data_IF_895314173750
#
_entry.id   IF_895314173750
#
_cell.length_a   1.000
_cell.length_b   1.000
_cell.length_c   1.000
_cell.angle_alpha   90.00
_cell.angle_beta   90.00
_cell.angle_gamma   90.00
#
_symmetry.space_group_name_H-M   'P 1'
#
loop_
_entity.id
_entity.type
_entity.pdbx_description
1 polymer ?
#
# COMPACT_ATOMS: atom_id res chain seq x y z
N UNK A 1 -8.94 3.53 5.12
CA UNK A 1 -8.48 4.19 4.08
C UNK A 1 -7.28 4.62 5.64
N UNK A 2 -5.91 4.67 4.64
CA UNK A 2 -4.39 5.20 4.74
C UNK A 2 -3.99 6.27 4.63
N UNK A 3 -2.95 7.01 4.99
CA UNK A 3 -2.46 8.04 4.11
C UNK A 3 -1.40 7.20 3.80
N UNK A 4 -0.40 8.18 2.80
CA UNK A 4 0.92 7.74 2.55
C UNK A 4 1.89 7.32 3.59
N UNK A 5 2.02 8.20 4.41
CA UNK A 5 2.97 8.04 5.45
C UNK A 5 2.63 7.12 6.01
N UNK A 6 1.22 6.45 6.91
CA UNK A 6 0.95 5.84 7.98
C UNK A 6 1.24 4.05 7.23
N UNK A 7 0.94 4.05 5.71
CA UNK A 7 1.32 3.30 4.87
C UNK A 7 2.99 2.67 4.74
N UNK A 8 3.29 3.96 4.72
CA UNK A 8 5.14 3.77 4.74
C UNK A 8 5.28 3.54 6.53
N UNK A 9 4.80 4.16 7.80
CA UNK A 9 5.23 3.33 9.10
C UNK A 9 5.12 2.15 8.92
N UNK A 10 3.90 1.59 8.49
CA UNK A 10 3.94 0.00 8.51
C UNK A 10 4.43 -0.96 8.18
N UNK A 11 5.22 -0.27 6.06
CA UNK A 11 5.69 -1.36 5.86
C UNK A 11 7.54 -1.05 6.37
N UNK A 12 7.82 0.25 6.89
CA UNK A 12 9.21 0.30 6.79
C UNK A 12 10.27 -0.56 7.90
N UNK A 13 9.44 -1.37 9.09
CA UNK A 13 10.22 -2.01 9.83
C UNK A 13 10.10 -3.59 9.24
N UNK A 14 9.20 -3.51 7.99
CA UNK A 14 8.87 -5.06 7.56
C UNK A 14 9.86 -5.43 6.40
N UNK A 15 10.55 -4.01 5.29
CA UNK A 15 11.35 -4.36 4.52
C UNK A 15 11.60 -3.07 4.59
N UNK A 16 13.31 -2.76 4.27
CA UNK A 16 13.92 -1.92 3.58
C UNK A 16 13.34 -1.26 2.63
N UNK A 17 13.05 -2.34 1.07
CA UNK A 17 12.29 -1.62 0.11
C UNK A 17 10.84 -1.31 0.44
N UNK A 18 9.95 -0.63 1.33
CA UNK A 18 9.14 -0.83 1.55
C UNK A 18 7.62 -0.36 0.17
N UNK A 19 8.56 0.52 -0.43
CA UNK A 19 8.09 0.85 -1.76
C UNK A 19 7.67 -0.41 -2.70
N UNK A 20 8.20 -1.56 -2.44
CA UNK A 20 8.42 -2.58 -3.41
C UNK A 20 7.09 -3.80 -2.77
N UNK A 21 7.06 -3.34 -1.48
CA UNK A 21 5.72 -4.38 -1.33
C UNK A 21 4.22 -3.35 -1.76
N UNK A 22 4.93 -2.16 -1.16
CA UNK A 22 2.92 -1.07 -1.56
C UNK A 22 2.94 -1.04 -3.56
N UNK A 23 4.09 -1.19 -3.87
CA UNK A 23 3.53 -1.79 -5.37
C UNK A 23 3.09 -3.39 -5.72
N UNK A 24 3.80 -4.12 -4.88
CA UNK A 24 3.30 -5.46 -4.78
C UNK A 24 1.63 -5.92 -4.71
N UNK A 25 1.63 -5.17 -3.40
CA UNK A 25 -0.01 -4.82 -2.74
C UNK A 25 -1.03 -4.21 -3.69
N UNK A 26 -0.46 -3.45 -4.58
CA UNK A 26 -1.41 -2.94 -5.38
C UNK A 26 -1.64 -3.88 -6.66
N UNK A 27 -0.60 -4.07 -7.19
CA UNK A 27 -0.11 -5.17 -8.60
C UNK A 27 -1.14 -6.23 -8.24
N UNK A 28 -0.89 -7.54 -6.97
CA UNK A 28 -1.95 -8.37 -6.58
C UNK A 28 -3.39 -8.28 -6.31
N UNK A 29 -3.51 -6.73 -6.22
CA UNK A 29 -4.67 -5.95 -6.22
C UNK A 29 -5.19 -6.06 -4.48
N UNK A 30 -4.33 -6.52 -3.62
CA UNK A 30 -4.76 -6.32 -1.95
C UNK A 30 -4.82 -4.68 -1.75
N UNK A 31 -4.24 -4.36 -2.03
CA UNK A 31 -4.40 -2.79 -2.03
C UNK A 31 -4.45 -1.75 -3.20
N UNK A 32 -5.28 0.11 -3.26
CA UNK A 32 -5.41 0.21 -3.95
C UNK A 32 -5.10 2.21 -3.97
N UNK A 33 -4.45 2.63 -4.51
CA UNK A 33 -3.97 3.95 -4.23
C UNK A 33 -5.55 5.39 -5.33
N UNK A 34 -5.22 6.52 -4.72
CA UNK A 34 -6.34 7.37 -5.80
C UNK A 34 -5.24 7.71 -6.78
N UNK A 35 -5.54 8.49 -7.79
CA UNK A 35 -4.43 9.31 -8.57
C UNK A 35 -3.29 9.81 -8.25
N UNK A 36 -3.14 10.37 -7.37
CA UNK A 36 -2.21 11.48 -6.92
C UNK A 36 -1.45 10.92 -5.86
N UNK A 37 -1.70 9.28 -5.77
CA UNK A 37 -0.81 7.98 -4.76
C UNK A 37 -0.69 8.68 -3.25
N UNK A 38 -1.10 9.77 -2.77
CA UNK A 38 -1.81 10.00 -1.42
C UNK A 38 -2.19 9.33 -0.47
N UNK A 39 -3.63 8.91 -0.99
CA UNK A 39 -4.35 7.85 -0.13
C UNK A 39 -4.55 6.48 -0.56
N UNK A 40 -4.47 5.30 0.51
CA UNK A 40 -4.31 3.73 0.63
C UNK A 40 -5.35 3.06 0.95
N UNK A 41 -6.24 2.21 0.37
CA UNK A 41 -6.83 1.70 1.05
C UNK A 41 -6.90 -0.04 0.81
N UNK A 42 -7.40 -1.21 1.60
CA UNK A 42 -7.04 -2.21 1.43
C UNK A 42 -8.29 -2.91 0.60
N UNK A 43 -8.52 -3.45 -0.17
CA UNK A 43 -8.82 -4.10 -0.84
C UNK A 43 -9.23 -5.76 -0.52
N UNK A 44 -10.43 -5.85 0.50
CA UNK A 44 -11.05 -7.26 1.46
C UNK A 44 -11.23 -8.35 -0.05
N UNK A 45 -11.45 -7.93 -1.47
CA UNK A 45 -11.79 -8.71 -2.30
C UNK A 45 -10.47 -9.29 -3.34
N UNK A 46 -9.96 -10.11 -2.89
CA UNK A 46 -8.90 -10.72 -3.71
C UNK A 46 -10.14 -12.25 -4.86
N UNK A 47 -10.20 -11.66 -5.35
CA UNK A 47 -11.12 -12.30 -6.86
C UNK A 47 -10.76 -13.61 -7.06
#
# INVERSE_FOLDING_TARGET
MYSEKEVNEILKPIYTDFAIIRRSLIDYGFMEHNQDCTEYWIKAKVK
#
